data_IF_590170128262
#
_entry.id   IF_590170128262
#
_cell.length_a   1.000
_cell.length_b   1.000
_cell.length_c   1.000
_cell.angle_alpha   90.00
_cell.angle_beta   90.00
_cell.angle_gamma   90.00
#
_symmetry.space_group_name_H-M   'P 1'
#
loop_
_entity.id
_entity.type
_entity.pdbx_description
1 polymer ?
#
# COMPACT_ATOMS: atom_id res chain seq x y z
N UNK A 1 14.01 4.60 -20.72
CA UNK A 1 14.06 4.94 -20.64
C UNK A 1 13.47 4.43 -18.65
N UNK A 2 13.96 5.34 -17.67
CA UNK A 2 13.64 4.93 -16.59
C UNK A 2 12.71 5.62 -15.40
N UNK A 3 11.44 6.44 -15.24
CA UNK A 3 10.24 6.69 -14.88
C UNK A 3 10.59 6.11 -13.80
N UNK A 4 9.71 7.83 -13.47
CA UNK A 4 9.20 7.52 -11.78
C UNK A 4 7.86 6.93 -11.33
N UNK A 5 7.17 5.65 -11.02
CA UNK A 5 5.74 5.29 -10.74
C UNK A 5 4.87 6.27 -10.80
N UNK A 6 3.76 6.10 -11.45
CA UNK A 6 2.69 7.77 -11.10
C UNK A 6 1.99 7.03 -10.07
N UNK A 7 1.71 5.51 -9.88
CA UNK A 7 0.65 5.05 -9.01
C UNK A 7 1.43 4.54 -7.63
N UNK A 8 2.37 5.05 -7.29
CA UNK A 8 3.12 4.54 -6.00
C UNK A 8 2.32 5.70 -4.63
N UNK A 9 1.97 4.67 -3.74
CA UNK A 9 1.21 4.69 -2.41
C UNK A 9 1.97 4.82 -1.34
N UNK A 10 3.34 3.49 -1.23
CA UNK A 10 4.12 3.91 -0.05
C UNK A 10 5.45 3.17 -0.55
N UNK A 11 6.04 3.13 0.26
CA UNK A 11 7.86 3.28 0.31
C UNK A 11 8.18 4.52 0.11
N UNK A 12 9.85 5.21 -0.46
CA UNK A 12 10.15 5.95 -0.85
C UNK A 12 10.26 6.58 -2.08
N UNK A 13 9.41 7.59 -1.96
CA UNK A 13 9.31 8.11 -3.80
C UNK A 13 10.42 8.76 -4.25
N UNK A 14 10.81 8.53 -5.77
CA UNK A 14 12.36 9.20 -6.14
C UNK A 14 11.38 10.65 -6.38
N UNK A 15 12.57 11.70 -5.66
CA UNK A 15 11.91 12.96 -5.63
C UNK A 15 13.14 13.37 -5.32
N UNK A 16 13.14 15.11 -6.15
CA UNK A 16 14.11 16.14 -5.17
C UNK A 16 15.31 15.42 -5.17
N UNK A 17 16.44 14.55 -5.96
CA UNK A 17 17.57 14.27 -5.72
C UNK A 17 17.14 13.00 -4.84
N UNK A 18 16.47 12.24 -4.37
CA UNK A 18 16.14 11.02 -3.69
C UNK A 18 15.78 9.89 -4.45
N UNK A 19 17.02 9.30 -4.50
CA UNK A 19 16.43 7.51 -5.12
C UNK A 19 14.72 6.82 -4.21
N UNK A 20 14.31 6.55 -5.44
CA UNK A 20 13.30 5.98 -4.85
C UNK A 20 13.33 5.09 -5.84
N UNK A 21 11.21 4.22 -6.15
CA UNK A 21 11.34 3.16 -6.68
C UNK A 21 11.29 4.26 -8.41
N UNK A 22 11.75 3.30 -9.58
CA UNK A 22 11.36 3.08 -10.41
C UNK A 22 11.48 2.26 -11.52
N UNK A 23 10.71 2.62 -12.56
CA UNK A 23 10.22 1.56 -13.95
C UNK A 23 10.57 1.90 -14.94
N UNK A 24 11.12 1.14 -15.89
CA UNK A 24 11.06 1.30 -17.24
C UNK A 24 9.39 1.07 -18.36
N UNK A 25 10.06 1.31 -19.76
CA UNK A 25 9.15 1.29 -20.74
C UNK A 25 8.65 0.10 -20.58
N UNK A 26 9.00 -0.60 -20.34
CA UNK A 26 8.30 -2.09 -20.31
C UNK A 26 7.64 -2.61 -19.16
N UNK A 27 7.55 -1.48 -17.84
CA UNK A 27 6.41 -1.88 -16.89
C UNK A 27 7.39 -2.88 -15.62
N UNK A 28 8.79 -2.75 -16.05
CA UNK A 28 9.80 -3.50 -15.10
C UNK A 28 9.90 -2.47 -13.79
N UNK A 29 9.33 -2.89 -12.69
CA UNK A 29 9.94 -1.75 -11.19
C UNK A 29 11.03 -2.36 -10.58
N UNK A 30 11.62 -1.32 -10.29
CA UNK A 30 13.35 -1.09 -9.89
C UNK A 30 13.19 -0.59 -8.42
N UNK A 31 13.27 -1.27 -7.64
CA UNK A 31 13.58 -0.81 -6.27
C UNK A 31 14.80 -0.47 -5.41
N UNK A 32 15.04 0.67 -5.30
CA UNK A 32 16.54 0.93 -5.00
C UNK A 32 16.45 -0.31 -3.58
N UNK A 33 17.93 -0.79 -3.25
CA UNK A 33 17.89 -1.34 -2.29
C UNK A 33 18.03 -1.08 -0.67
N UNK A 34 17.87 -1.33 -0.05
CA UNK A 34 17.51 -0.75 1.49
C UNK A 34 19.13 -1.21 1.78
N UNK A 35 19.67 -0.20 2.96
CA UNK A 35 20.76 -0.26 3.70
C UNK A 35 20.78 -1.40 4.56
N UNK A 36 21.80 -1.72 5.22
CA UNK A 36 22.11 -2.75 6.32
C UNK A 36 21.64 -4.67 5.46
N UNK A 37 21.11 -5.40 6.30
CA UNK A 37 20.64 -6.64 5.76
C UNK A 37 19.56 -5.95 5.15
N UNK A 38 18.82 -4.87 5.14
CA UNK A 38 17.44 -5.18 4.38
C UNK A 38 17.64 -5.39 2.79
N UNK A 39 18.42 -4.88 2.16
CA UNK A 39 18.49 -4.67 0.76
C UNK A 39 19.41 -6.36 0.82
N UNK A 40 19.86 -6.89 1.10
CA UNK A 40 20.55 -8.41 0.60
C UNK A 40 19.69 -9.07 1.43
N UNK A 41 18.92 -8.90 2.16
CA UNK A 41 17.70 -9.88 2.60
C UNK A 41 16.25 -10.06 1.33
N UNK A 42 16.00 -8.78 0.86
CA UNK A 42 15.37 -8.69 0.01
C UNK A 42 15.69 -9.13 -1.20
N UNK A 43 16.99 -9.39 -1.70
CA UNK A 43 17.35 -9.75 -3.02
C UNK A 43 17.02 -11.38 -2.43
N UNK A 44 17.93 -11.74 -1.74
CA UNK A 44 17.60 -13.32 -1.13
C UNK A 44 16.13 -14.12 -1.39
N UNK A 45 15.48 -13.10 -0.28
CA UNK A 45 14.20 -13.80 -0.61
C UNK A 45 13.44 -13.71 -2.14
N UNK A 46 13.54 -12.64 -2.79
CA UNK A 46 12.96 -12.73 -3.77
C UNK A 46 13.78 -13.63 -5.23
N UNK A 47 15.28 -14.52 -4.81
CA UNK A 47 15.99 -15.24 -5.54
C UNK A 47 15.34 -16.41 -5.37
N UNK A 48 14.87 -16.48 -4.03
CA UNK A 48 14.46 -18.12 -3.70
C UNK A 48 13.10 -18.65 -3.90
N UNK A 49 12.17 -17.24 -3.87
CA UNK A 49 10.67 -17.10 -4.04
C UNK A 49 10.34 -17.01 -5.37
N UNK A 50 10.92 -16.48 -6.08
CA UNK A 50 10.06 -15.80 -7.56
C UNK A 50 10.57 -14.77 -8.38
N UNK A 51 10.45 -14.73 -9.60
CA UNK A 51 11.47 -13.56 -10.38
C UNK A 51 10.51 -12.91 -11.04
N UNK A 52 9.36 -12.38 -10.44
CA UNK A 52 8.33 -12.04 -11.32
C UNK A 52 8.69 -10.41 -10.76
N UNK A 53 9.35 -9.07 -11.14
CA UNK A 53 9.14 -8.07 -11.06
C UNK A 53 8.81 -6.91 -12.09
N UNK A 54 7.47 -7.26 -12.41
CA UNK A 54 6.52 -6.61 -13.29
C UNK A 54 5.97 -5.80 -12.32
N UNK A 55 6.00 -4.38 -12.88
CA UNK A 55 4.27 -3.78 -12.30
C UNK A 55 2.95 -3.98 -11.89
N UNK A 56 2.75 -4.12 -11.02
CA UNK A 56 1.03 -5.03 -10.80
C UNK A 56 0.09 -4.48 -11.10
N UNK A 57 0.27 -2.54 -11.86
CA UNK A 57 -0.63 -2.35 -11.38
C UNK A 57 -0.66 -2.01 -13.70
N UNK A 58 -0.05 -2.45 -13.85
CA UNK A 58 0.45 -2.71 -15.20
C UNK A 58 -1.23 -2.85 -16.02
N UNK A 59 -1.11 -2.36 -17.22
CA UNK A 59 -2.43 -2.22 -17.89
C UNK A 59 -3.92 -1.88 -17.47
N UNK A 60 -3.69 -1.28 -15.93
CA UNK A 60 -4.68 -0.56 -15.50
C UNK A 60 -5.15 1.20 -15.43
N UNK A 61 -5.72 1.86 -16.33
CA UNK A 61 -5.68 2.48 -16.14
C UNK A 61 -5.78 4.05 -15.38
N UNK A 62 -7.00 3.43 -14.31
CA UNK A 62 -7.61 3.74 -13.09
C UNK A 62 -6.86 2.81 -11.84
N UNK A 63 -5.86 2.54 -11.31
CA UNK A 63 -5.78 1.65 -10.18
C UNK A 63 -6.29 2.12 -9.18
N UNK A 64 -7.74 2.17 -8.42
CA UNK A 64 -7.48 1.81 -7.00
C UNK A 64 -6.78 1.02 -6.10
N UNK A 65 -5.84 1.69 -5.04
CA UNK A 65 -4.45 0.66 -4.65
C UNK A 65 -4.38 1.01 -3.15
N UNK A 66 -4.75 -0.23 -2.52
CA UNK A 66 -4.40 -0.12 -1.19
C UNK A 66 -3.03 -0.82 -0.28
N UNK A 67 -2.66 -0.33 0.28
CA UNK A 67 -1.06 -0.76 0.79
C UNK A 67 -1.10 -0.92 2.51
N UNK A 68 -1.23 -2.47 2.88
CA UNK A 68 -1.51 -2.53 4.05
C UNK A 68 -0.04 -3.08 4.27
N UNK A 69 0.36 -2.94 6.02
CA UNK A 69 1.56 -3.64 6.65
C UNK A 69 1.42 -4.37 7.43
N UNK A 70 1.34 -5.91 7.29
CA UNK A 70 0.82 -6.87 8.06
C UNK A 70 1.63 -7.28 8.98
N UNK A 71 1.48 -7.43 10.46
CA UNK A 71 1.78 -7.93 11.80
C UNK A 71 1.38 -7.11 12.57
N UNK A 72 1.47 -7.54 14.03
CA UNK A 72 1.29 -6.80 15.29
C UNK A 72 2.29 -5.99 15.66
N UNK A 73 3.19 -6.94 15.13
CA UNK A 73 4.79 -6.58 15.26
C UNK A 73 5.74 -5.86 13.96
N UNK A 74 6.14 -5.07 13.58
CA UNK A 74 6.59 -4.71 12.55
C UNK A 74 8.40 -4.57 12.27
N UNK A 75 9.08 -5.07 13.51
CA UNK A 75 10.28 -5.43 13.36
C UNK A 75 10.69 -6.88 13.45
N UNK A 76 12.01 -7.24 13.05
CA UNK A 76 12.42 -8.34 13.38
C UNK A 76 13.55 -8.53 14.36
N UNK A 77 13.86 -9.72 14.92
CA UNK A 77 14.83 -10.06 15.84
C UNK A 77 16.16 -9.96 15.77
N UNK A 78 16.84 -9.20 14.92
CA UNK A 78 18.25 -8.47 14.32
C UNK A 78 18.39 -7.47 13.95
N UNK A 79 17.44 -6.70 14.12
CA UNK A 79 17.38 -4.91 14.20
C UNK A 79 17.86 -4.35 15.26
N UNK A 80 19.02 -3.49 14.63
CA UNK A 80 19.16 -2.28 15.76
C UNK A 80 18.18 -1.80 16.89
N UNK A 81 18.49 -1.68 18.38
CA UNK A 81 17.34 -1.15 19.16
C UNK A 81 16.47 0.02 18.82
N UNK A 82 17.49 0.81 18.41
CA UNK A 82 17.18 2.51 17.59
C UNK A 82 15.93 2.19 16.61
N UNK A 83 16.25 0.98 15.46
CA UNK A 83 14.60 0.76 14.89
C UNK A 83 13.88 -0.05 15.60
N UNK A 84 13.68 -0.83 16.34
CA UNK A 84 12.92 -1.36 17.43
C UNK A 84 12.65 -0.32 17.93
N UNK A 85 12.28 0.22 18.77
CA UNK A 85 12.22 1.25 19.52
C UNK A 85 11.20 2.38 18.35
N UNK A 86 11.87 3.08 17.30
CA UNK A 86 10.69 3.11 16.01
C UNK A 86 9.78 2.69 15.87
N UNK A 87 9.55 1.40 15.39
CA UNK A 87 8.45 0.48 15.50
C UNK A 87 8.23 0.33 16.25
N UNK A 88 7.84 0.24 17.71
CA UNK A 88 7.53 0.24 18.55
C UNK A 88 6.32 1.77 19.14
N UNK A 89 6.96 2.50 18.88
CA UNK A 89 6.16 3.60 19.26
C UNK A 89 4.77 3.73 17.74
N UNK A 90 5.89 3.57 16.68
CA UNK A 90 4.56 3.45 15.38
C UNK A 90 3.41 2.63 15.66
N UNK A 91 3.74 1.07 15.90
CA UNK A 91 2.61 0.36 16.25
C UNK A 91 1.68 0.50 17.29
N UNK A 92 2.22 0.96 18.68
CA UNK A 92 1.34 2.26 19.27
C UNK A 92 0.13 3.05 19.34
N UNK A 93 0.75 3.70 17.77
CA UNK A 93 -0.14 5.01 17.26
C UNK A 93 -1.02 4.85 16.07
N UNK A 94 -0.82 3.12 15.66
CA UNK A 94 -1.56 2.86 14.72
C UNK A 94 -2.44 0.97 15.04
N UNK A 95 -3.16 0.98 14.09
CA UNK A 95 -4.34 -0.34 14.29
C UNK A 95 -3.12 -1.62 14.16
N UNK A 96 -1.79 -1.49 13.80
CA UNK A 96 -1.02 -3.14 13.93
C UNK A 96 -0.92 -3.60 15.16
N UNK A 97 -1.27 -2.94 16.52
CA UNK A 97 -1.71 -3.80 17.90
C UNK A 97 -3.00 -4.66 17.60
N UNK A 98 -4.09 -3.69 17.65
CA UNK A 98 -5.53 -4.20 17.94
C UNK A 98 -6.12 -4.92 16.76
N UNK A 99 -5.34 -4.59 15.52
CA UNK A 99 -6.26 -5.37 13.85
C UNK A 99 -5.02 -6.38 13.50
N UNK A 100 -3.75 -6.59 13.61
CA UNK A 100 -3.13 -6.97 13.17
C UNK A 100 -2.26 -6.63 12.01
N UNK A 101 -2.63 -5.45 11.82
CA UNK A 101 -2.06 -4.58 10.25
C UNK A 101 -2.82 -3.14 10.51
N UNK A 102 -1.77 -2.43 9.62
CA UNK A 102 -2.18 -0.98 9.33
C UNK A 102 -1.91 -0.45 8.06
N UNK A 103 -3.31 0.09 7.77
CA UNK A 103 -2.86 0.80 6.08
C UNK A 103 -1.49 1.71 6.25
N UNK A 104 -0.80 2.16 5.23
CA UNK A 104 0.56 2.66 5.00
C UNK A 104 0.55 3.40 3.56
N UNK A 105 -0.35 3.23 3.02
CA UNK A 105 -0.52 4.02 1.40
C UNK A 105 -1.98 3.38 1.07
N UNK A 106 -2.40 5.16 0.78
CA UNK A 106 -3.88 4.47 -0.47
C UNK A 106 -3.84 5.43 -1.78
N UNK A 107 -4.59 5.14 -2.98
CA UNK A 107 -5.16 5.90 -3.56
C UNK A 107 -6.23 5.03 -3.82
N UNK A 108 -7.48 5.67 -4.31
CA UNK A 108 -8.50 5.23 -4.60
C UNK A 108 -9.13 6.50 -5.78
N UNK A 109 -9.66 5.49 -6.89
CA UNK A 109 -10.07 6.20 -8.55
C UNK A 109 -11.80 6.55 -7.64
N UNK A 110 -12.18 7.91 -7.91
CA UNK A 110 -13.53 8.45 -7.64
C UNK A 110 -14.14 8.14 -9.25
N UNK A 111 -14.54 9.43 -9.39
CA UNK A 111 -15.04 9.17 -11.10
C UNK A 111 -13.77 10.35 -11.95
N UNK A 112 -14.40 10.96 -13.24
CA UNK A 112 -13.27 11.75 -14.10
C UNK A 112 -13.52 12.71 -13.70
N UNK A 113 -14.46 13.18 -13.00
CA UNK A 113 -14.46 14.71 -12.38
C UNK A 113 -13.53 14.86 -10.68
N UNK A 114 -13.88 13.53 -9.86
CA UNK A 114 -13.32 13.84 -9.07
C UNK A 114 -11.84 13.58 -8.86
N UNK A 115 -11.21 12.42 -9.67
CA UNK A 115 -10.08 12.14 -9.88
C UNK A 115 -9.70 10.94 -8.80
N UNK A 116 -8.13 11.00 -7.87
CA UNK A 116 -7.73 10.43 -7.58
C UNK A 116 -7.67 10.92 -6.16
N UNK A 117 -8.77 10.77 -4.67
CA UNK A 117 -8.21 10.21 -3.68
C UNK A 117 -6.59 9.82 -2.90
N UNK A 118 -6.06 10.63 -2.98
CA UNK A 118 -5.04 9.91 -2.43
C UNK A 118 -4.06 10.87 -0.83
N UNK A 119 -5.17 10.26 0.24
CA UNK A 119 -4.33 10.97 1.45
C UNK A 119 -3.12 10.95 1.88
N UNK A 120 -3.15 11.97 2.72
CA UNK A 120 -1.25 12.27 3.16
C UNK A 120 -0.69 10.68 4.01
N UNK A 121 0.22 10.06 3.69
CA UNK A 121 0.75 8.73 4.87
C UNK A 121 0.27 9.16 6.16
N UNK A 122 0.41 10.02 6.60
CA UNK A 122 0.30 10.50 7.95
C UNK A 122 -1.39 10.03 8.01
N UNK A 123 -1.88 10.61 7.80
CA UNK A 123 -3.56 10.27 7.96
C UNK A 123 -3.69 8.94 8.07
N UNK A 124 -3.39 7.73 7.05
CA UNK A 124 -3.63 6.66 6.52
C UNK A 124 -2.96 5.86 7.27
N UNK A 125 -1.68 6.23 7.93
CA UNK A 125 -1.68 4.55 9.20
C UNK A 125 -2.17 5.33 10.37
N UNK A 126 -2.95 6.44 10.89
CA UNK A 126 -3.46 6.65 11.96
C UNK A 126 -4.67 6.60 11.85
N UNK A 127 -5.81 5.86 10.95
CA UNK A 127 -6.65 5.57 10.76
C UNK A 127 -7.23 3.99 11.80
N UNK A 128 -8.52 4.86 12.43
CA UNK A 128 -9.24 3.85 13.42
C UNK A 128 -9.68 2.47 12.99
N UNK A 129 -10.13 1.43 13.47
CA UNK A 129 -11.11 0.23 12.70
C UNK A 129 -11.90 0.76 12.24
N UNK A 130 -13.05 1.83 12.18
CA UNK A 130 -13.94 2.57 11.45
C UNK A 130 -13.51 3.29 10.36
N UNK A 131 -12.58 4.16 11.08
CA UNK A 131 -11.65 4.44 9.37
C UNK A 131 -11.15 3.66 8.56
N UNK A 132 -10.36 2.10 9.17
CA UNK A 132 -10.30 1.42 7.90
C UNK A 132 -11.55 0.69 7.45
N UNK A 133 -12.38 0.61 7.47
CA UNK A 133 -13.94 -0.22 7.25
C UNK A 133 -14.11 0.94 6.42
N UNK A 134 -14.26 2.45 6.63
CA UNK A 134 -14.34 3.32 5.55
C UNK A 134 -13.72 3.55 4.37
N UNK A 135 -12.70 2.95 4.66
CA UNK A 135 -11.49 3.35 3.33
C UNK A 135 -12.42 1.93 2.57
N UNK A 136 -12.02 0.57 3.25
CA UNK A 136 -12.66 -0.44 2.44
C UNK A 136 -13.61 -0.42 1.61
N UNK A 137 -14.50 0.50 2.14
CA UNK A 137 -16.07 0.79 1.53
C UNK A 137 -15.90 1.81 0.17
N UNK A 138 -14.88 2.72 0.50
CA UNK A 138 -14.55 3.51 -0.20
C UNK A 138 -13.72 3.22 -1.72
N UNK A 139 -12.70 1.90 -1.15
CA UNK A 139 -11.97 1.37 -2.30
C UNK A 139 -12.92 0.79 -3.00
N UNK A 140 -14.05 -0.16 -3.46
CA UNK A 140 -15.03 -0.72 -3.84
C UNK A 140 -16.50 -0.08 -4.45
N UNK A 141 -15.86 1.54 -3.91
CA UNK A 141 -17.12 2.61 -4.63
C UNK A 141 -17.34 3.14 -5.67
N UNK A 142 -18.09 3.68 -6.50
CA UNK A 142 -18.39 3.93 -7.77
C UNK A 142 -18.05 5.76 -7.44
N UNK A 143 -18.97 6.08 -6.42
CA UNK A 143 -19.10 7.49 -5.92
C UNK A 143 -17.44 8.12 -4.72
N UNK A 144 -16.67 7.57 -5.20
CA UNK A 144 -15.28 7.64 -3.81
C UNK A 144 -14.68 9.06 -4.03
N UNK A 145 -14.96 9.93 -2.95
CA UNK A 145 -14.36 11.31 -2.89
C UNK A 145 -13.61 11.66 -1.42
N UNK A 146 -12.90 12.49 -1.15
CA UNK A 146 -12.18 13.04 -0.45
C UNK A 146 -13.38 13.76 0.68
N UNK A 147 -14.39 13.60 0.07
CA UNK A 147 -15.74 14.50 1.20
C UNK A 147 -16.09 13.14 2.05
N UNK A 148 -15.47 13.66 3.59
CA UNK A 148 -16.11 12.86 4.74
C UNK A 148 -17.43 12.43 5.00
N UNK A 149 -18.18 13.00 4.72
CA UNK A 149 -19.58 13.04 4.63
C UNK A 149 -20.39 11.85 3.62
N UNK A 150 -19.46 11.95 1.96
CA UNK A 150 -20.27 10.83 1.65
C UNK A 150 -20.44 9.46 1.93
N UNK A 151 -21.04 8.68 1.66
CA UNK A 151 -21.45 7.38 1.99
C UNK A 151 -21.17 6.62 0.93
N UNK A 152 -20.16 5.87 0.74
CA UNK A 152 -19.69 4.90 0.07
C UNK A 152 -20.50 3.87 -0.80
N UNK A 153 -21.16 3.93 -1.70
CA UNK A 153 -21.91 2.95 -2.24
C UNK A 153 -21.98 1.49 -2.11
N UNK A 154 -20.99 1.09 -2.05
CA UNK A 154 -19.70 0.16 -2.29
C UNK A 154 -20.21 -0.94 -3.54
N UNK A 155 -20.68 -0.25 -4.58
CA UNK A 155 -21.04 -0.82 -6.03
C UNK A 155 -19.95 -2.25 -5.71
N UNK A 156 -18.86 -1.92 -6.36
CA UNK A 156 -18.10 -2.97 -6.48
C UNK A 156 -17.68 -4.53 -5.56
N UNK A 157 -18.67 -4.00 -4.58
CA UNK A 157 -17.84 -4.66 -3.32
C UNK A 157 -18.12 -6.66 -3.74
N UNK A 158 -19.45 -6.63 -4.26
CA UNK A 158 -19.55 -8.31 -4.88
C UNK A 158 -18.12 -9.16 -5.49
N UNK A 159 -18.06 -7.79 -7.18
CA UNK A 159 -17.14 -8.33 -7.54
C UNK A 159 -15.25 -8.03 -7.23
N UNK A 160 -15.32 -7.47 -6.30
CA UNK A 160 -13.59 -6.97 -5.87
C UNK A 160 -13.40 -7.76 -4.85
N UNK A 161 -14.28 -7.90 -3.30
CA UNK A 161 -13.90 -8.78 -2.38
C UNK A 161 -15.05 -9.68 -2.45
N UNK A 162 -15.48 -10.39 -3.34
CA UNK A 162 -16.39 -11.77 -3.31
C UNK A 162 -16.17 -12.38 -4.50
N UNK A 163 -16.78 -13.55 -4.45
CA UNK A 163 -16.55 -14.45 -5.47
C UNK A 163 -15.47 -15.58 -5.64
N UNK A 164 -14.85 -16.43 -6.32
CA UNK A 164 -14.26 -17.30 -6.59
C UNK A 164 -12.83 -16.94 -6.28
N UNK A 165 -12.89 -15.83 -7.00
CA UNK A 165 -10.84 -14.80 -7.62
C UNK A 165 -11.46 -13.95 -6.99
N UNK A 166 -12.30 -13.42 -6.08
CA UNK A 166 -12.38 -12.15 -5.47
C UNK A 166 -10.67 -12.05 -3.90
N UNK A 167 -10.73 -11.13 -3.69
CA UNK A 167 -9.56 -11.04 -2.35
C UNK A 167 -9.98 -11.70 -1.27
N UNK A 168 -11.81 -11.97 -0.99
CA UNK A 168 -12.04 -13.19 0.31
C UNK A 168 -10.98 -14.11 -0.21
N UNK A 169 -11.59 -14.72 -1.49
CA UNK A 169 -10.85 -15.84 -1.44
C UNK A 169 -9.41 -16.32 -1.83
N UNK A 170 -8.66 -14.78 -2.12
CA UNK A 170 -7.19 -14.97 -1.77
C UNK A 170 -6.84 -14.92 -0.88
N UNK A 171 -7.46 -14.40 0.08
CA UNK A 171 -7.35 -14.63 1.96
C UNK A 171 -7.57 -15.33 2.67
N UNK A 172 -8.31 -16.38 2.13
CA UNK A 172 -8.95 -17.19 3.08
C UNK A 172 -8.30 -18.84 2.38
#
# INVERSE_FOLDING_TARGET
MLKIPEHQVAGHKACHGLLGALMDDSGRFYKPLQDDERGPREVTFYASFSSNTMDVVSGHSHPSIMYSKIGSRTWYPQVPEDYIQRCLKKNRETSSLSLGFRLSGLQVHGNKESGFWKPEREVVWKLTADGIQLVLRKLVSSNSSADPYLVPDSLFASSVYGGSTGILAQLL
#
